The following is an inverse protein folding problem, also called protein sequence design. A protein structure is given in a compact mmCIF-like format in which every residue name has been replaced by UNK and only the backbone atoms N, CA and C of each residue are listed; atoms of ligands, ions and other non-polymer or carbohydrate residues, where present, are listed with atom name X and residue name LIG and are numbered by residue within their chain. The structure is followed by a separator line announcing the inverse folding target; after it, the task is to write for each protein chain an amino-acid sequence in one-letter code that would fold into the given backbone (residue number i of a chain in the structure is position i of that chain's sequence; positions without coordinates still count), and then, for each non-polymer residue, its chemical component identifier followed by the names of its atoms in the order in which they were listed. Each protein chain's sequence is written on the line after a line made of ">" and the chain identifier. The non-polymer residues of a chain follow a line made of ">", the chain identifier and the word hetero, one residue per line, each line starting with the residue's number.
data_IF_114310886771
#
_entry.id   IF_114310886771
#
_cell.length_a   1.000
_cell.length_b   1.000
_cell.length_c   1.000
_cell.angle_alpha   90.00
_cell.angle_beta   90.00
_cell.angle_gamma   90.00
#
_symmetry.space_group_name_H-M   'P 1'
#
loop_
_entity.id
_entity.type
_entity.pdbx_description
1 polymer ?
#
# COMPACT_ATOMS: atom_id res chain seq x y z
N UNK A 1 -0.94 -5.76 -21.65
CA UNK A 1 0.07 -6.40 -20.44
C UNK A 1 -0.13 -5.29 -19.46
N UNK A 2 -1.27 -5.50 -18.19
CA UNK A 2 -0.82 -4.78 -17.05
C UNK A 2 0.23 -4.84 -16.23
N UNK A 3 0.80 -3.47 -16.11
CA UNK A 3 2.09 -3.27 -15.07
C UNK A 3 1.36 -2.24 -14.29
N UNK A 4 2.31 -2.55 -12.68
CA UNK A 4 1.96 -1.92 -11.73
C UNK A 4 2.85 -1.31 -11.47
N UNK A 5 3.20 -0.19 -10.78
CA UNK A 5 4.37 0.23 -10.46
C UNK A 5 3.83 1.01 -9.08
N UNK A 6 5.00 0.88 -8.21
CA UNK A 6 5.02 1.57 -6.74
C UNK A 6 6.60 2.00 -6.53
N UNK A 7 6.50 2.99 -5.12
CA UNK A 7 7.72 3.61 -5.02
C UNK A 7 8.16 2.31 -4.35
N UNK A 8 9.55 2.33 -3.99
CA UNK A 8 10.52 0.92 -3.22
C UNK A 8 10.24 0.79 -1.53
N UNK A 9 9.93 1.95 -1.68
CA UNK A 9 10.27 2.42 -0.05
C UNK A 9 9.33 3.56 0.49
N UNK A 10 8.83 3.30 1.72
CA UNK A 10 8.44 4.63 2.82
C UNK A 10 8.53 4.88 3.84
N UNK A 11 8.49 5.92 4.82
CA UNK A 11 8.76 5.54 6.00
C UNK A 11 7.29 6.06 6.73
N UNK A 12 7.29 5.75 7.95
CA UNK A 12 6.07 6.78 8.71
C UNK A 12 7.02 6.41 10.21
N UNK A 13 6.12 7.38 10.97
CA UNK A 13 6.08 7.46 12.68
C UNK A 13 4.93 7.27 13.21
N UNK A 14 5.11 5.97 14.24
CA UNK A 14 3.59 5.95 14.94
C UNK A 14 2.85 7.15 15.34
N UNK A 15 1.01 6.74 14.92
CA UNK A 15 0.10 8.47 14.73
C UNK A 15 0.59 8.81 13.95
N UNK A 16 0.82 8.35 12.63
CA UNK A 16 1.49 9.18 12.02
C UNK A 16 0.31 9.29 10.57
N UNK A 17 0.53 9.77 9.29
CA UNK A 17 0.11 9.39 8.17
C UNK A 17 0.73 8.92 7.04
N UNK A 18 0.37 7.43 6.14
CA UNK A 18 1.71 7.74 5.06
C UNK A 18 0.38 7.24 3.90
N UNK A 19 0.64 7.89 2.56
CA UNK A 19 -0.02 7.43 1.43
C UNK A 19 0.67 6.80 0.52
N UNK A 20 0.44 5.23 -0.10
CA UNK A 20 0.84 4.77 -0.55
C UNK A 20 0.32 4.95 -2.15
N UNK A 21 1.41 4.29 -2.88
CA UNK A 21 0.30 4.74 -4.44
C UNK A 21 0.90 3.67 -5.04
N UNK A 22 0.07 3.16 -6.36
CA UNK A 22 0.09 2.52 -7.25
C UNK A 22 -0.09 2.86 -8.50
N UNK A 23 1.04 3.34 -9.78
CA UNK A 23 0.43 3.75 -10.61
C UNK A 23 0.19 2.36 -11.94
N UNK A 24 -1.14 2.61 -12.29
CA UNK A 24 -1.30 1.62 -13.36
C UNK A 24 -1.01 2.21 -14.73
N UNK A 25 -1.11 0.74 -15.54
CA UNK A 25 -1.11 1.13 -17.43
C UNK A 25 -1.64 -0.49 -17.67
N UNK A 26 -1.76 -0.01 -19.01
CA UNK A 26 -2.50 -1.72 -19.09
C UNK A 26 -3.91 -1.65 -19.60
N UNK A 27 -4.52 -1.06 -18.66
CA UNK A 27 -6.20 -1.18 -18.41
C UNK A 27 -6.79 0.08 -17.83
N UNK A 28 -8.20 -0.29 -17.54
CA UNK A 28 -9.11 0.78 -17.55
C UNK A 28 -8.54 1.13 -15.80
N UNK A 29 -8.50 1.95 -15.02
CA UNK A 29 -8.90 1.51 -13.96
C UNK A 29 -9.62 1.88 -13.26
N UNK A 30 -10.93 2.53 -13.60
CA UNK A 30 -12.25 2.73 -13.34
C UNK A 30 -12.68 1.60 -13.58
N UNK A 31 -12.71 0.62 -14.59
CA UNK A 31 -13.22 -0.54 -14.08
C UNK A 31 -12.74 -1.59 -13.95
N UNK A 32 -11.54 -1.87 -12.85
CA UNK A 32 -10.68 -2.44 -12.72
C UNK A 32 -10.89 -2.80 -11.34
N UNK A 33 -10.71 -4.56 -10.85
CA UNK A 33 -11.09 -4.21 -9.49
C UNK A 33 -9.40 -4.73 -8.95
N UNK A 34 -9.28 -4.08 -7.53
CA UNK A 34 -7.95 -3.96 -7.52
C UNK A 34 -7.83 -4.07 -6.08
N UNK A 35 -6.47 -4.52 -5.79
CA UNK A 35 -6.21 -4.89 -4.19
C UNK A 35 -4.76 -4.15 -3.93
N UNK A 36 -5.02 -4.19 -1.88
CA UNK A 36 -3.82 -4.17 -1.12
C UNK A 36 -3.36 -5.23 -0.61
N UNK A 37 -2.67 -5.74 -0.68
CA UNK A 37 -1.97 -6.79 0.23
C UNK A 37 -0.69 -6.70 0.73
N UNK A 38 -0.93 -6.96 2.13
CA UNK A 38 0.75 -7.12 2.39
C UNK A 38 1.08 -7.94 3.51
N UNK A 39 2.90 -7.92 3.85
CA UNK A 39 3.25 -8.93 4.38
C UNK A 39 3.72 -8.73 5.07
N UNK A 40 4.00 -9.04 6.63
CA UNK A 40 4.80 -8.74 7.52
C UNK A 40 6.11 -9.63 7.48
N UNK A 41 7.47 -8.93 7.75
CA UNK A 41 8.70 -9.86 7.66
C UNK A 41 8.17 -11.43 8.15
N UNK A 42 8.05 -12.65 7.69
CA UNK A 42 8.32 -13.93 8.81
C UNK A 42 6.92 -14.38 8.57
N UNK A 43 5.60 -13.75 7.96
CA UNK A 43 4.36 -14.25 8.10
C UNK A 43 3.89 -14.56 6.79
N UNK A 44 2.55 -14.92 6.56
CA UNK A 44 1.89 -14.81 5.11
C UNK A 44 1.35 -13.26 5.05
N UNK A 45 0.42 -13.88 3.85
CA UNK A 45 0.02 -12.53 3.26
C UNK A 45 -1.28 -12.22 3.82
N UNK A 46 -1.67 -10.90 4.43
CA UNK A 46 -2.71 -10.34 4.93
C UNK A 46 -3.27 -9.29 3.73
N UNK A 47 -4.60 -9.65 3.46
CA UNK A 47 -5.41 -8.96 2.49
C UNK A 47 -6.15 -7.81 3.39
N UNK A 48 -5.85 -6.42 2.64
CA UNK A 48 -6.05 -5.35 3.69
C UNK A 48 -7.82 -5.15 2.78
N UNK A 49 -7.53 -4.44 1.57
CA UNK A 49 -8.56 -4.38 0.90
C UNK A 49 -8.97 -5.06 -0.79
N UNK A 50 -10.45 -5.09 -0.92
CA UNK A 50 -10.57 -5.12 -2.26
C UNK A 50 -11.42 -4.05 -2.51
N UNK A 51 -11.20 -3.52 -3.61
CA UNK A 51 -11.71 -1.98 -4.60
C UNK A 51 -12.19 -2.09 -5.67
N UNK A 52 -13.27 -1.66 -6.09
CA UNK A 52 -13.42 -0.94 -7.22
C UNK A 52 -14.40 -0.17 -7.46
N UNK A 53 -15.04 0.62 -6.25
CA UNK A 53 -15.54 1.69 -6.07
C UNK A 53 -16.23 2.09 -4.62
N UNK A 54 -15.84 3.16 -4.59
CA UNK A 54 -16.64 3.79 -3.04
C UNK A 54 -18.06 2.98 -3.05
N UNK A 55 -18.38 2.14 -3.52
CA UNK A 55 -19.84 1.77 -3.35
C UNK A 55 -19.44 0.23 -3.53
N UNK A 56 -19.05 -0.37 -4.03
CA UNK A 56 -18.36 -1.72 -4.19
C UNK A 56 -16.88 -1.56 -3.82
N UNK A 57 -16.70 -2.07 -2.11
CA UNK A 57 -15.37 -2.68 -1.82
C UNK A 57 -15.41 -3.37 -0.86
N UNK A 58 -14.23 -3.86 -0.25
CA UNK A 58 -14.37 -5.07 1.24
C UNK A 58 -13.03 -4.66 1.98
N UNK A 59 -12.63 -3.84 2.96
CA UNK A 59 -11.93 -3.97 3.82
C UNK A 59 -12.00 -5.19 4.63
N UNK A 60 -10.80 -5.76 4.77
CA UNK A 60 -10.45 -6.18 6.18
C UNK A 60 -10.49 -5.41 7.71
N UNK A 61 -12.15 -6.18 8.59
CA UNK A 61 -12.46 -5.70 10.00
C UNK A 61 -11.01 -5.39 10.27
N UNK A 62 -9.90 -5.46 11.28
CA UNK A 62 -8.79 -5.41 12.07
C UNK A 62 -8.69 -3.94 11.10
N UNK A 63 -8.69 -3.41 9.98
CA UNK A 63 -8.08 -2.08 9.15
C UNK A 63 -8.63 -1.44 9.04
N UNK A 64 -10.24 -1.95 8.60
CA UNK A 64 -10.70 -0.75 7.84
C UNK A 64 -11.43 0.67 8.51
N UNK A 65 -11.08 0.75 9.99
CA UNK A 65 -11.30 1.98 9.98
C UNK A 65 -10.24 2.99 10.53
N UNK A 66 -8.58 2.62 9.88
CA UNK A 66 -7.01 3.53 9.63
C UNK A 66 -7.06 3.69 8.13
N UNK A 67 -7.35 2.67 7.55
CA UNK A 67 -6.96 2.20 6.18
C UNK A 67 -8.00 3.13 4.86
N UNK A 68 -7.58 3.44 4.22
CA UNK A 68 -9.05 3.77 2.90
C UNK A 68 -8.46 3.87 1.16
N UNK A 69 -9.02 2.91 1.00
CA UNK A 69 -8.48 2.53 -0.68
C UNK A 69 -9.11 4.05 -1.57
N UNK A 70 -8.69 4.57 -2.69
CA UNK A 70 -9.21 5.30 -3.47
C UNK A 70 -8.74 5.29 -4.95
N UNK A 71 -9.36 5.47 -6.47
CA UNK A 71 -8.82 5.55 -7.62
C UNK A 71 -8.81 7.00 -7.44
N UNK A 72 -7.78 7.16 -8.40
CA UNK A 72 -7.82 8.42 -9.56
C UNK A 72 -7.56 8.10 -11.13
N UNK A 73 -8.76 8.12 -11.49
CA UNK A 73 -8.91 7.45 -12.67
C UNK A 73 -8.01 8.37 -13.47
N UNK A 74 -8.15 9.81 -13.23
CA UNK A 74 -7.43 10.71 -14.81
C UNK A 74 -5.76 10.38 -14.53
N UNK A 75 -5.05 9.75 -13.37
CA UNK A 75 -3.88 9.75 -13.30
C UNK A 75 -3.48 8.53 -13.37
N UNK A 76 -4.65 7.39 -13.32
CA UNK A 76 -3.98 6.04 -13.08
C UNK A 76 -3.76 5.38 -12.01
N UNK A 77 -4.04 5.83 -10.93
CA UNK A 77 -3.12 5.90 -9.81
C UNK A 77 -4.35 4.92 -8.61
N UNK A 78 -4.03 4.04 -8.21
CA UNK A 78 -4.77 3.55 -7.21
C UNK A 78 -3.96 3.56 -5.78
N UNK A 79 -4.88 3.93 -4.77
CA UNK A 79 -3.77 5.04 -3.65
C UNK A 79 -4.50 3.58 -2.24
N UNK A 80 -3.41 3.79 -1.22
CA UNK A 80 -4.09 3.59 -0.26
C UNK A 80 -3.75 4.70 1.15
N UNK A 81 -4.17 5.04 1.92
CA UNK A 81 -3.96 6.27 3.07
C UNK A 81 -4.26 5.31 3.90
N UNK A 82 -3.18 5.67 5.09
CA UNK A 82 -2.93 4.85 6.38
C UNK A 82 -2.72 5.81 7.32
N UNK A 83 -3.82 5.78 8.11
CA UNK A 83 -4.02 7.02 9.05
C UNK A 83 -3.55 6.14 10.15
N UNK A 84 -3.12 6.71 12.04
CA UNK A 84 -2.59 6.45 12.93
C UNK A 84 -1.63 5.08 12.58
N UNK A 85 -0.52 4.91 11.53
CA UNK A 85 0.11 4.14 11.64
C UNK A 85 1.00 3.62 12.96
N UNK A 86 1.48 2.63 12.97
CA UNK A 86 1.79 1.36 13.73
C UNK A 86 2.76 0.74 13.81
N UNK A 87 3.46 0.28 14.62
CA UNK A 87 5.12 -0.19 14.36
C UNK A 87 4.64 -1.23 13.61
N UNK A 88 3.78 -2.07 14.24
CA UNK A 88 3.46 -3.57 13.53
C UNK A 88 2.62 -3.54 12.21
N UNK A 89 2.55 -2.05 11.73
CA UNK A 89 2.53 -1.99 10.37
C UNK A 89 3.65 -1.77 9.32
N UNK A 90 4.33 -2.29 10.19
CA UNK A 90 5.88 -1.92 9.24
C UNK A 90 5.69 -3.51 8.51
N UNK A 91 5.74 -3.72 6.69
CA UNK A 91 5.09 -4.47 6.07
C UNK A 91 5.52 -4.43 4.71
N UNK A 92 6.05 -5.39 4.23
CA UNK A 92 5.99 -4.76 2.30
C UNK A 92 3.92 -5.20 1.74
N UNK A 93 4.46 -3.70 1.10
CA UNK A 93 2.73 -3.75 0.65
C UNK A 93 2.25 -3.41 -0.90
N UNK A 94 1.43 -4.90 -1.25
CA UNK A 94 1.99 -5.05 -2.62
C UNK A 94 0.23 -4.31 -3.26
N UNK A 95 0.16 -3.61 -4.25
CA UNK A 95 -1.28 -3.68 -4.98
C UNK A 95 -1.58 -4.80 -5.99
N UNK A 96 -2.56 -5.48 -6.26
CA UNK A 96 -2.48 -6.29 -7.38
C UNK A 96 -3.74 -6.30 -8.10
N UNK A 97 -4.07 -6.46 -9.37
CA UNK A 97 -5.69 -6.38 -9.95
C UNK A 97 -5.88 -8.06 -10.48
N UNK A 98 -7.17 -7.82 -11.35
CA UNK A 98 -7.27 -9.35 -11.85
C UNK A 98 -6.75 -9.19 -13.37
N UNK A 99 -6.11 -10.30 -13.80
CA UNK A 99 -5.94 -10.78 -14.92
C UNK A 99 -7.14 -11.35 -15.61
N UNK A 100 -7.77 -10.49 -16.43
CA UNK A 100 -9.23 -10.77 -17.29
C UNK A 100 -9.44 -11.92 -17.81
N UNK A 101 -7.98 -12.01 -18.49
CA UNK A 101 -7.53 -13.15 -19.30
C UNK A 101 -7.70 -14.89 -18.83
N UNK A 102 -8.11 -14.57 -17.32
CA UNK A 102 -8.44 -16.27 -16.84
C UNK A 102 -9.63 -16.49 -15.68
N UNK A 103 -10.50 -16.83 -16.52
CA UNK A 103 -11.51 -17.08 -15.89
C UNK A 103 -11.94 -17.25 -14.28
N UNK A 104 -10.88 -17.77 -13.69
CA UNK A 104 -11.04 -17.69 -12.12
C UNK A 104 -10.69 -16.93 -11.66
N UNK A 105 -11.61 -15.96 -11.05
CA UNK A 105 -10.81 -14.06 -11.44
C UNK A 105 -10.51 -14.24 -9.55
N UNK A 106 -10.53 -15.11 -8.72
CA UNK A 106 -10.46 -15.00 -7.37
C UNK A 106 -9.45 -14.90 -6.95
N UNK A 107 -8.31 -14.70 -7.84
CA UNK A 107 -6.89 -14.46 -7.40
C UNK A 107 -6.33 -13.64 -8.42
N UNK A 108 -5.82 -12.59 -8.04
CA UNK A 108 -5.25 -11.32 -8.43
C UNK A 108 -4.47 -11.85 -9.20
N UNK A 109 -3.99 -11.31 -11.01
CA UNK A 109 -3.16 -12.19 -11.49
C UNK A 109 -2.10 -11.18 -12.03
N UNK A 110 -2.01 -10.07 -11.53
CA UNK A 110 -1.01 -9.31 -11.60
C UNK A 110 -0.80 -8.04 -10.46
N UNK A 111 0.71 -7.98 -9.95
CA UNK A 111 0.82 -7.78 -9.16
C UNK A 111 1.83 -6.78 -8.82
N UNK A 112 1.88 -5.47 -7.88
CA UNK A 112 3.43 -4.45 -8.27
C UNK A 112 4.29 -5.15 -7.49
N UNK A 113 5.74 -4.49 -7.32
CA UNK A 113 6.58 -5.01 -6.87
C UNK A 113 7.04 -4.80 -5.39
N UNK A 114 6.11 -4.19 -4.71
CA UNK A 114 5.32 -3.90 -3.41
C UNK A 114 6.31 -2.61 -3.10
N UNK A 115 6.06 -2.27 -1.83
CA UNK A 115 6.47 -1.30 -1.26
C UNK A 115 6.70 -1.55 0.17
N UNK A 116 8.23 -1.18 0.35
CA UNK A 116 8.37 -1.47 1.78
C UNK A 116 8.29 -0.54 2.87
N UNK A 117 7.21 -0.43 3.97
CA UNK A 117 6.58 0.46 4.79
C UNK A 117 7.48 0.07 6.03
N UNK A 118 8.42 1.24 6.66
CA UNK A 118 8.62 1.53 8.00
C UNK A 118 8.08 2.36 8.77
N UNK A 119 7.48 1.59 9.84
CA UNK A 119 7.07 2.69 10.78
C UNK A 119 7.88 2.60 11.94
N UNK A 120 8.54 3.79 12.50
CA UNK A 120 9.53 3.52 13.21
C UNK A 120 9.55 4.79 13.98
N UNK A 121 10.13 5.07 15.65
CA UNK A 121 9.87 5.82 16.55
C UNK A 121 11.03 6.76 15.68
N UNK A 122 12.27 6.28 15.44
CA UNK A 122 13.16 7.10 15.18
C UNK A 122 13.16 8.42 13.86
N UNK A 123 13.53 9.69 13.98
CA UNK A 123 13.10 10.39 13.24
C UNK A 123 14.75 10.60 12.28
N UNK A 124 14.50 10.60 11.11
CA UNK A 124 16.00 10.80 10.36
C UNK A 124 16.77 11.71 10.29
N UNK A 125 16.33 13.04 11.50
CA UNK A 125 17.27 14.02 11.06
C UNK A 125 17.95 14.18 12.82
N UNK A 126 17.23 13.40 13.67
CA UNK A 126 17.99 13.07 14.53
C UNK A 126 19.47 12.27 14.38
N UNK A 127 20.55 12.60 14.75
CA UNK A 127 21.57 12.67 14.08
C UNK A 127 22.71 13.56 14.43
N UNK A 128 21.98 13.59 14.69
CA UNK A 128 22.66 14.08 13.71
C UNK A 128 22.98 14.85 14.35
N UNK A 129 23.21 15.10 15.23
CA UNK A 129 22.79 15.95 15.25
C UNK A 129 23.35 15.51 15.64
N UNK A 130 23.81 14.89 15.89
CA UNK A 130 23.58 14.56 16.39
C UNK A 130 24.68 14.51 16.10
N UNK A 131 24.76 14.00 15.82
CA UNK A 131 25.40 13.57 15.48
C UNK A 131 25.87 14.43 15.37
N UNK A 132 25.77 15.02 15.45
CA UNK A 132 26.33 15.54 15.85
C UNK A 132 26.77 15.68 15.84
N UNK A 133 26.35 15.93 16.49
CA UNK A 133 26.35 16.30 17.60
C UNK A 133 26.48 16.09 17.60
N UNK A 134 26.45 15.82 18.14
CA UNK A 134 26.73 15.16 18.25
C UNK A 134 27.70 14.56 18.18
N UNK A 135 28.10 15.17 18.35
CA UNK A 135 28.67 14.55 18.24
C UNK A 135 29.33 15.06 18.42
N UNK A 136 29.81 15.57 18.91
CA UNK A 136 29.28 16.05 19.09
C UNK A 136 29.64 15.67 19.54
#
# INVERSE_FOLDING_TARGET
>A
EVTLIQPEAETGHPGGSLSLTCKTSGSNLGSSSMYWIRQVPGQGLEWIVYYYSSSSNNYAPAIKDRFTASKDTSNNIFALEMRSVKIDDTAIYYCATDDRTVRATWVAGYWGQGTMVTVTKATPSSPTLYGLVFLL
#
